data_IF_693651002001
#
_entry.id   IF_693651002001
#
_cell.length_a   1.000
_cell.length_b   1.000
_cell.length_c   1.000
_cell.angle_alpha   90.00
_cell.angle_beta   90.00
_cell.angle_gamma   90.00
#
_symmetry.space_group_name_H-M   'P 1'
#
loop_
_entity.id
_entity.type
_entity.pdbx_description
1 polymer ?
#
# COMPACT_ATOMS: atom_id res chain seq x y z
N UNK A 1 8.04 2.97 -12.97
CA UNK A 1 6.66 2.94 -11.20
C UNK A 1 7.75 3.33 -10.35
N UNK A 2 8.67 2.79 -9.45
CA UNK A 2 8.97 3.07 -8.44
C UNK A 2 9.90 3.98 -8.70
N UNK A 3 10.72 4.54 -9.88
CA UNK A 3 11.13 5.78 -9.86
C UNK A 3 10.20 6.85 -9.92
N UNK A 4 9.45 6.97 -10.39
CA UNK A 4 8.09 7.90 -10.30
C UNK A 4 7.79 7.98 -8.96
N UNK A 5 6.99 7.08 -8.02
CA UNK A 5 6.91 6.68 -6.52
C UNK A 5 8.16 7.90 -5.73
N UNK A 6 9.41 7.61 -6.54
CA UNK A 6 10.04 8.07 -5.19
C UNK A 6 9.99 10.00 -5.37
N UNK A 7 10.31 9.99 -6.90
CA UNK A 7 10.11 11.41 -6.97
C UNK A 7 9.26 12.05 -6.72
N UNK A 8 7.44 11.42 -6.28
CA UNK A 8 6.73 11.62 -6.03
C UNK A 8 6.85 11.58 -4.34
N UNK A 9 7.04 10.78 -3.84
CA UNK A 9 7.57 10.70 -2.24
C UNK A 9 8.55 12.29 -2.16
N UNK A 10 9.67 12.91 -2.64
CA UNK A 10 10.52 13.77 -2.78
C UNK A 10 9.61 15.31 -2.74
N UNK A 11 8.82 15.32 -3.56
CA UNK A 11 7.87 16.24 -3.62
C UNK A 11 7.44 16.46 -2.38
N UNK A 12 6.27 15.36 -1.89
CA UNK A 12 5.56 15.67 -0.88
C UNK A 12 6.12 16.01 0.08
N UNK A 13 7.58 14.77 0.64
CA UNK A 13 8.52 15.44 1.71
C UNK A 13 8.88 16.82 1.74
N UNK A 14 9.11 17.74 0.48
CA UNK A 14 9.49 18.93 0.45
C UNK A 14 8.68 19.46 0.31
N UNK A 15 7.45 19.22 0.74
CA UNK A 15 5.76 20.64 0.24
C UNK A 15 5.89 20.77 -0.45
N UNK A 16 6.10 20.29 -1.80
CA UNK A 16 6.17 20.38 -3.15
C UNK A 16 4.48 20.20 -3.55
N UNK A 17 3.59 20.60 -3.22
CA UNK A 17 2.65 19.67 -3.70
C UNK A 17 2.03 19.42 -5.10
N UNK A 18 2.43 20.66 -5.80
CA UNK A 18 1.73 20.82 -7.39
C UNK A 18 3.02 20.37 -7.77
N UNK A 19 3.99 19.50 -7.89
CA UNK A 19 4.76 18.80 -8.57
C UNK A 19 4.19 17.26 -8.10
N UNK A 20 4.25 16.92 -6.70
CA UNK A 20 3.68 15.83 -6.44
C UNK A 20 2.37 15.25 -6.97
N UNK A 21 1.56 16.38 -7.37
CA UNK A 21 -0.03 16.03 -8.16
C UNK A 21 0.13 15.78 -9.64
N UNK A 22 1.35 16.37 -10.24
CA UNK A 22 1.72 16.30 -12.22
C UNK A 22 2.37 15.08 -11.73
N UNK A 23 3.25 14.65 -10.79
CA UNK A 23 3.80 13.08 -10.53
C UNK A 23 3.10 12.04 -10.40
N UNK A 24 1.95 12.19 -9.54
CA UNK A 24 0.98 11.05 -9.19
C UNK A 24 0.26 10.72 -10.56
N UNK A 25 -0.28 12.08 -11.43
CA UNK A 25 -0.85 11.79 -12.54
C UNK A 25 -0.20 11.18 -13.39
N UNK A 26 1.16 11.33 -13.23
CA UNK A 26 1.95 10.58 -14.77
C UNK A 26 2.16 9.46 -14.03
N UNK A 27 1.96 8.63 -13.31
CA UNK A 27 1.80 7.16 -12.19
C UNK A 27 0.36 7.02 -12.77
N UNK A 28 -0.63 7.25 -12.83
CA UNK A 28 -2.02 6.68 -13.32
C UNK A 28 -2.05 7.10 -14.95
N UNK A 29 -1.52 7.43 -15.40
CA UNK A 29 -1.31 7.76 -17.49
C UNK A 29 -0.33 6.42 -17.53
N UNK A 30 0.46 5.83 -16.79
CA UNK A 30 1.57 4.95 -16.80
C UNK A 30 1.44 3.85 -16.44
N UNK A 31 0.46 3.38 -15.49
CA UNK A 31 0.27 2.29 -14.62
C UNK A 31 -1.56 1.94 -14.33
N UNK A 32 -1.95 3.22 -14.75
CA UNK A 32 -3.45 2.86 -14.04
C UNK A 32 -3.70 3.82 -12.80
N UNK A 33 -5.16 3.88 -12.40
CA UNK A 33 -4.93 3.82 -10.99
C UNK A 33 -5.03 2.90 -10.29
N UNK A 34 -4.81 2.88 -8.53
CA UNK A 34 -4.54 2.41 -7.76
C UNK A 34 -4.91 2.74 -6.43
N UNK A 35 -5.19 1.97 -4.99
CA UNK A 35 -5.32 1.93 -3.96
C UNK A 35 -4.05 2.73 -3.43
N UNK A 36 -2.92 2.79 -3.71
CA UNK A 36 -1.93 3.91 -2.99
C UNK A 36 -2.25 5.04 -3.94
N UNK A 37 -2.55 5.19 -5.20
CA UNK A 37 -2.46 6.51 -5.82
C UNK A 37 -4.00 7.50 -5.29
N UNK A 38 -5.06 7.01 -4.65
CA UNK A 38 -6.18 7.10 -4.32
C UNK A 38 -5.76 7.64 -3.16
N UNK A 39 -5.03 6.93 -2.03
CA UNK A 39 -4.69 7.11 -0.93
C UNK A 39 -3.55 8.58 -0.58
N UNK A 40 -2.76 8.57 -1.66
CA UNK A 40 -1.90 9.55 -2.09
C UNK A 40 -2.18 10.77 -2.89
N UNK A 41 -3.73 11.01 -3.00
CA UNK A 41 -4.34 11.78 -3.68
C UNK A 41 -5.77 12.79 -2.08
N UNK A 42 -5.71 11.61 -1.53
CA UNK A 42 -6.78 12.45 -0.28
C UNK A 42 -5.16 12.70 0.47
N UNK A 43 -4.32 12.54 0.97
CA UNK A 43 -3.58 13.54 1.86
C UNK A 43 -2.90 14.57 1.17
N UNK A 44 -2.92 15.07 -0.61
CA UNK A 44 -2.17 15.92 -0.93
C UNK A 44 -3.68 16.80 -0.94
N UNK A 45 -4.96 16.45 -1.07
CA UNK A 45 -6.21 16.86 -0.58
C UNK A 45 -6.04 17.65 0.23
N UNK A 46 -5.94 16.92 1.89
CA UNK A 46 -5.65 17.51 2.94
C UNK A 46 -5.08 18.30 3.00
N UNK A 47 -4.11 18.45 2.54
CA UNK A 47 -2.50 19.09 2.61
C UNK A 47 -2.91 20.75 1.43
N UNK A 48 -3.54 20.50 1.08
CA UNK A 48 -3.78 21.62 0.04
C UNK A 48 -5.19 22.36 0.15
N UNK A 49 -5.77 21.80 0.92
CA UNK A 49 -7.57 22.73 1.11
C UNK A 49 -7.76 21.96 2.02
N UNK A 50 -7.45 21.33 3.32
CA UNK A 50 -7.82 20.70 4.54
C UNK A 50 -9.10 19.96 3.99
N UNK A 51 -9.72 19.68 4.97
CA UNK A 51 -10.61 18.70 5.53
C UNK A 51 -11.87 18.75 4.47
N UNK A 52 -12.03 20.12 3.94
CA UNK A 52 -13.32 20.32 2.69
C UNK A 52 -12.77 19.69 1.67
N UNK A 53 -11.55 19.55 1.39
CA UNK A 53 -10.64 19.00 -0.12
C UNK A 53 -10.63 17.77 0.00
N UNK A 54 -10.46 17.06 0.98
CA UNK A 54 -10.39 15.36 1.32
C UNK A 54 -11.33 14.89 1.40
N UNK A 55 -12.62 15.60 2.02
CA UNK A 55 -14.20 14.93 1.77
C UNK A 55 -14.55 14.95 0.64
N UNK A 56 -14.57 16.24 0.03
CA UNK A 56 -14.71 16.42 -1.75
C UNK A 56 -14.75 15.38 -2.54
N UNK A 57 -13.27 15.17 -2.49
CA UNK A 57 -12.44 13.62 -3.37
C UNK A 57 -12.84 12.34 -2.87
N UNK A 58 -12.81 11.95 -1.59
CA UNK A 58 -13.37 11.05 -0.55
C UNK A 58 -14.88 10.73 -1.44
N UNK A 59 -15.57 11.57 -1.23
CA UNK A 59 -17.38 11.39 -1.77
C UNK A 59 -17.00 11.41 -3.40
N UNK A 60 -16.53 11.78 -4.83
CA UNK A 60 -16.26 11.38 -6.11
C UNK A 60 -15.63 9.69 -5.89
N UNK A 61 -14.78 9.51 -5.32
CA UNK A 61 -14.23 7.96 -4.83
C UNK A 61 -15.08 7.32 -4.70
N UNK A 62 -16.03 7.69 -3.38
CA UNK A 62 -17.29 6.70 -3.53
C UNK A 62 -18.31 6.66 -4.25
N UNK A 63 -18.86 7.23 -4.92
CA UNK A 63 -19.70 7.63 -5.97
C UNK A 63 -19.19 6.48 -7.03
N UNK A 64 -17.96 6.04 -7.30
CA UNK A 64 -17.52 5.36 -8.31
C UNK A 64 -17.30 3.52 -7.62
N UNK A 65 -16.99 3.42 -6.44
CA UNK A 65 -16.33 2.89 -5.27
C UNK A 65 -17.97 1.99 -4.80
N UNK A 66 -19.28 2.72 -4.97
CA UNK A 66 -20.47 2.48 -4.17
C UNK A 66 -20.64 0.94 -4.50
N UNK A 67 -20.41 0.15 -4.79
CA UNK A 67 -20.57 -1.27 -5.62
C UNK A 67 -19.64 -2.42 -4.93
N UNK A 68 -18.23 -1.87 -4.34
CA UNK A 68 -17.28 -2.61 -3.94
C UNK A 68 -17.39 -1.83 -2.38
N UNK A 69 -17.92 -3.10 -1.73
CA UNK A 69 -17.60 -2.35 -0.47
C UNK A 69 -15.83 -2.41 0.57
N UNK A 70 -15.31 -3.47 0.25
CA UNK A 70 -14.19 -3.19 0.42
C UNK A 70 -13.47 -2.49 0.21
N UNK A 71 -13.36 -1.62 -1.16
CA UNK A 71 -12.85 -0.17 -1.75
C UNK A 71 -13.37 0.97 -1.12
N UNK A 72 -14.94 1.14 -0.80
CA UNK A 72 -14.93 2.01 -0.45
C UNK A 72 -14.78 2.33 1.76
N UNK A 73 -14.89 1.37 2.05
CA UNK A 73 -14.26 0.76 3.21
C UNK A 73 -12.84 2.01 3.71
N UNK A 74 -11.76 0.93 2.43
CA UNK A 74 -10.46 1.61 2.65
C UNK A 74 -10.30 3.09 2.12
N UNK A 75 -10.92 3.33 1.15
CA UNK A 75 -11.11 4.90 0.68
C UNK A 75 -11.80 5.87 2.06
N UNK A 76 -12.45 5.47 2.81
CA UNK A 76 -12.86 6.20 4.08
C UNK A 76 -11.86 6.16 5.13
N UNK A 77 -11.67 5.29 5.28
CA UNK A 77 -9.86 5.08 6.42
C UNK A 77 -8.91 5.67 6.14
N UNK A 78 -8.59 5.82 4.47
CA UNK A 78 -7.28 6.33 3.73
C UNK A 78 -7.41 8.01 3.86
N UNK A 79 -9.37 8.10 3.72
CA UNK A 79 -9.43 10.22 4.11
C UNK A 79 -9.05 10.62 5.50
N UNK A 80 -9.67 9.62 6.60
CA UNK A 80 -9.98 9.55 8.52
C UNK A 80 -8.51 9.65 8.20
N UNK A 81 -7.63 9.00 8.26
CA UNK A 81 -6.11 8.84 8.51
C UNK A 81 -5.33 10.36 7.73
N UNK A 82 -5.85 10.76 6.79
CA UNK A 82 -5.44 11.80 6.34
C UNK A 82 -5.70 13.19 7.06
N UNK A 83 -6.84 13.49 7.69
CA UNK A 83 -7.07 14.03 8.42
C UNK A 83 -5.95 14.58 9.77
N UNK A 84 -5.85 16.09 9.77
CA UNK A 84 -5.08 16.90 10.30
C UNK A 84 -5.06 16.16 12.23
N UNK A 85 -6.86 16.48 12.40
CA UNK A 85 -7.09 16.51 13.67
C UNK A 85 -7.06 14.94 14.39
N UNK A 86 -6.64 13.66 13.36
CA UNK A 86 -6.85 12.75 13.47
C UNK A 86 -5.60 12.11 14.24
N UNK A 87 -5.71 11.78 15.19
CA UNK A 87 -5.10 10.98 16.59
C UNK A 87 -4.83 10.01 16.20
N UNK A 88 -3.47 8.86 16.43
CA UNK A 88 -3.88 7.27 16.14
C UNK A 88 -4.73 6.89 17.30
N UNK A 89 -4.86 7.38 18.29
CA UNK A 89 -5.65 6.53 19.21
C UNK A 89 -6.99 6.38 19.01
N UNK A 90 -7.34 7.67 18.33
CA UNK A 90 -9.02 7.96 17.20
C UNK A 90 -9.23 7.02 16.41
N UNK A 91 -8.01 7.05 15.60
CA UNK A 91 -8.00 6.79 14.25
C UNK A 91 -8.08 4.57 14.70
N UNK A 92 -7.07 4.36 16.02
CA UNK A 92 -7.27 2.71 16.10
C UNK A 92 -8.69 2.34 16.93
N UNK A 93 -9.03 3.17 17.50
CA UNK A 93 -10.45 2.88 17.79
C UNK A 93 -11.90 2.83 17.02
N UNK A 94 -11.43 3.34 15.63
CA UNK A 94 -12.41 3.68 15.24
C UNK A 94 -12.20 2.38 14.00
N UNK A 95 -11.08 1.98 13.74
CA UNK A 95 -10.25 0.14 13.12
C UNK A 95 -11.27 -0.86 13.87
N UNK A 96 -10.72 -0.60 15.31
CA UNK A 96 -11.40 -1.89 16.37
C UNK A 96 -12.66 -1.90 16.29
N UNK A 97 -13.77 -0.78 15.77
CA UNK A 97 -15.28 -0.58 15.97
C UNK A 97 -15.41 -1.23 14.38
N UNK A 98 -15.19 -0.91 13.88
CA UNK A 98 -15.31 -1.22 12.45
C UNK A 98 -15.08 -2.70 12.08
N UNK A 99 -13.82 -3.57 12.62
CA UNK A 99 -13.48 -4.69 12.86
C UNK A 99 -14.12 -5.71 13.21
N UNK A 100 -15.21 -5.26 14.48
CA UNK A 100 -16.18 -5.66 14.80
C UNK A 100 -16.95 -6.37 13.81
N UNK A 101 -17.70 -6.07 12.74
CA UNK A 101 -18.36 -6.16 12.03
C UNK A 101 -17.73 -7.83 11.18
N UNK A 102 -16.24 -7.82 11.07
CA UNK A 102 -16.08 -8.79 10.55
C UNK A 102 -15.70 -10.13 11.04
N UNK A 103 -15.78 -10.06 12.62
CA UNK A 103 -15.46 -10.92 13.04
C UNK A 103 -16.11 -12.71 12.52
N UNK A 104 -16.89 -12.48 11.92
CA UNK A 104 -17.31 -14.30 11.34
C UNK A 104 -16.88 -14.28 10.00
N UNK A 105 -16.63 -13.35 9.14
CA UNK A 105 -15.77 -13.07 7.99
C UNK A 105 -14.19 -12.87 8.15
N UNK A 106 -13.85 -14.32 8.62
CA UNK A 106 -12.06 -14.65 8.33
C UNK A 106 -11.35 -13.52 7.71
N UNK A 107 -11.86 -13.72 6.12
CA UNK A 107 -10.91 -13.23 5.16
C UNK A 107 -10.80 -11.62 5.34
N UNK A 108 -12.38 -11.21 5.71
CA UNK A 108 -12.35 -9.89 5.17
C UNK A 108 -11.91 -9.22 6.53
N UNK A 109 -11.69 -10.16 7.40
CA UNK A 109 -11.25 -9.27 8.85
C UNK A 109 -9.54 -9.22 9.38
N UNK A 110 -8.70 -10.20 8.80
CA UNK A 110 -7.76 -10.41 8.32
C UNK A 110 -7.11 -9.42 7.53
N UNK A 111 -7.86 -9.42 6.33
CA UNK A 111 -7.17 -8.25 4.95
C UNK A 111 -7.32 -6.92 5.54
N UNK A 112 -8.40 -6.41 6.10
CA UNK A 112 -8.72 -5.36 6.98
C UNK A 112 -7.44 -5.12 8.03
N UNK A 113 -7.22 -6.37 8.93
CA UNK A 113 -6.69 -6.13 10.31
C UNK A 113 -5.01 -5.62 9.33
N UNK A 114 -4.59 -6.31 8.47
CA UNK A 114 -3.40 -6.23 7.97
C UNK A 114 -3.47 -4.50 7.10
N UNK A 115 -4.71 -4.07 6.38
CA UNK A 115 -4.36 -2.79 5.63
C UNK A 115 -4.51 -2.24 6.67
N UNK A 116 -5.00 -1.65 7.61
CA UNK A 116 -5.85 -0.42 8.75
C UNK A 116 -4.81 -0.60 9.89
N UNK A 117 -4.93 -1.47 10.40
CA UNK A 117 -4.11 -1.39 11.95
C UNK A 117 -2.68 -1.73 11.33
N UNK A 118 -2.07 -2.23 10.63
CA UNK A 118 -0.36 -2.55 10.31
C UNK A 118 0.13 -4.01 11.47
N UNK A 119 -1.00 -5.11 11.93
CA UNK A 119 -0.91 -5.83 12.83
C UNK A 119 0.23 -6.65 12.26
N UNK A 120 0.75 -7.43 13.07
CA UNK A 120 1.84 -8.64 13.28
C UNK A 120 1.12 -9.61 12.02
N UNK A 121 1.82 -9.96 11.04
CA UNK A 121 1.14 -10.73 9.79
C UNK A 121 1.62 -12.57 10.31
N UNK A 122 0.53 -13.21 10.50
CA UNK A 122 0.66 -14.40 10.58
C UNK A 122 1.38 -14.89 8.79
N UNK A 123 2.51 -15.21 8.69
CA UNK A 123 2.31 -15.06 7.28
C UNK A 123 1.73 -16.40 6.55
N UNK A 124 1.11 -17.82 7.09
CA UNK A 124 0.68 -18.39 6.66
C UNK A 124 -0.86 -18.37 5.64
N UNK A 125 -1.77 -17.93 7.00
CA UNK A 125 -3.23 -17.87 7.00
C UNK A 125 -3.16 -16.04 6.13
N UNK A 126 -2.81 -15.18 6.55
CA UNK A 126 -2.68 -13.79 6.86
C UNK A 126 -2.41 -13.39 5.36
N UNK A 127 -1.31 -13.75 4.55
CA UNK A 127 -0.70 -13.60 3.52
C UNK A 127 -1.62 -13.82 1.93
N UNK A 128 -2.32 -15.37 2.44
CA UNK A 128 -3.19 -15.87 0.93
C UNK A 128 -4.42 -14.88 1.49
N UNK A 129 -4.99 -14.52 2.31
CA UNK A 129 -6.07 -13.69 2.67
C UNK A 129 -5.85 -12.30 1.68
N UNK A 130 -4.49 -11.54 2.16
CA UNK A 130 -4.04 -10.21 1.46
C UNK A 130 -4.37 -10.20 -0.12
N UNK A 131 -3.48 -11.63 -0.59
CA UNK A 131 -3.82 -11.44 -2.04
C UNK A 131 -4.94 -11.92 -3.11
N UNK A 132 -5.91 -13.02 -2.07
CA UNK A 132 -7.06 -13.01 -2.37
C UNK A 132 -7.91 -11.68 -2.36
N UNK A 133 -7.57 -10.69 -1.79
CA UNK A 133 -8.50 -9.59 -2.38
C UNK A 133 -7.52 -8.37 -2.56
N UNK A 134 -6.35 -8.58 -2.92
CA UNK A 134 -5.84 -7.36 -3.95
C UNK A 134 -5.96 -8.15 -5.17
N UNK A 135 -5.87 -9.52 -5.65
CA UNK A 135 -6.31 -9.49 -6.68
C UNK A 135 -6.96 -8.96 -7.73
N UNK A 136 -8.16 -8.53 -6.95
CA UNK A 136 -9.10 -7.91 -7.32
C UNK A 136 -8.70 -6.17 -7.85
N UNK A 137 -7.92 -5.37 -7.05
CA UNK A 137 -7.36 -3.93 -7.43
C UNK A 137 -6.05 -4.05 -8.82
N UNK A 138 -5.71 -2.98 -8.54
CA UNK A 138 -4.49 -2.86 -9.49
C UNK A 138 -3.49 -3.75 -9.26
N UNK A 139 -2.31 -4.20 -10.37
CA UNK A 139 -1.66 -5.19 -10.38
C UNK A 139 -0.06 -4.26 -9.67
N UNK A 140 -0.50 -3.29 -9.22
CA UNK A 140 0.62 -2.38 -8.55
C UNK A 140 0.24 -2.13 -7.25
N UNK A 141 -1.29 -2.44 -6.65
CA UNK A 141 -1.34 -3.02 -5.12
C UNK A 141 -1.05 -4.18 -4.88
N UNK A 142 -1.54 -5.44 -6.04
CA UNK A 142 -1.03 -6.38 -5.34
C UNK A 142 0.66 -6.41 -5.49
N UNK A 143 1.34 -5.70 -6.18
CA UNK A 143 2.85 -5.76 -6.23
C UNK A 143 3.32 -4.95 -4.82
N UNK A 144 3.00 -3.61 -4.21
CA UNK A 144 3.44 -3.36 -3.43
C UNK A 144 2.92 -4.21 -1.85
N UNK A 145 1.66 -4.87 -1.73
CA UNK A 145 1.34 -5.90 -0.50
C UNK A 145 1.91 -7.14 -0.55
N UNK A 146 2.69 -7.70 -1.83
CA UNK A 146 3.45 -8.22 -2.30
C UNK A 146 4.78 -8.40 -1.65
N UNK A 147 5.58 -6.94 -1.75
CA UNK A 147 6.97 -6.90 -1.07
C UNK A 147 6.40 -5.94 0.20
N UNK A 148 5.59 -5.53 0.77
CA UNK A 148 5.00 -5.19 2.00
C UNK A 148 5.46 -6.60 2.94
N UNK A 149 4.09 -7.61 2.74
CA UNK A 149 4.19 -8.30 3.39
C UNK A 149 5.89 -9.35 3.62
N UNK A 150 6.62 -9.53 2.79
CA UNK A 150 7.40 -9.96 2.36
C UNK A 150 8.98 -9.09 3.22
N UNK A 151 8.67 -7.77 4.05
CA UNK A 151 9.46 -6.87 4.25
C UNK A 151 9.27 -6.97 6.31
N UNK A 152 8.16 -7.40 6.05
CA UNK A 152 7.06 -7.49 7.42
C UNK A 152 7.67 -8.91 7.72
N UNK A 153 7.26 -9.84 6.85
CA UNK A 153 7.87 -11.31 7.46
C UNK A 153 9.08 -11.55 7.84
N UNK A 154 10.02 -10.71 7.05
CA UNK A 154 11.54 -10.89 7.94
C UNK A 154 11.92 -10.16 8.71
N UNK A 155 11.14 -8.66 9.24
CA UNK A 155 11.71 -8.03 10.01
C UNK A 155 10.84 -8.75 11.73
N UNK A 156 10.19 -9.65 11.18
CA UNK A 156 9.38 -10.81 12.30
C UNK A 156 10.39 -11.82 11.95
N UNK A 157 11.16 -12.02 11.41
CA UNK A 157 11.81 -14.09 11.27
C UNK A 157 10.96 -14.86 11.10
N UNK A 158 10.10 -14.74 10.37
CA UNK A 158 8.72 -15.52 9.57
C UNK A 158 9.68 -16.15 8.59
N UNK A 159 9.81 -17.79 8.60
CA UNK A 159 10.22 -18.40 7.75
C UNK A 159 9.43 -18.30 6.30
N UNK A 160 9.79 -17.85 4.90
CA UNK A 160 9.08 -17.37 3.37
C UNK A 160 9.48 -19.01 3.21
N UNK A 161 8.65 -19.67 2.69
CA UNK A 161 8.53 -20.84 1.25
C UNK A 161 9.37 -20.24 0.30
N UNK A 162 10.37 -21.34 -0.10
CA UNK A 162 11.58 -21.44 -1.03
C UNK A 162 10.60 -21.39 -2.78
N UNK A 163 9.45 -21.63 -2.85
CA UNK A 163 8.98 -21.45 -3.97
C UNK A 163 8.53 -19.65 -3.72
N UNK A 164 8.08 -19.44 -2.93
CA UNK A 164 8.04 -17.80 -3.17
C UNK A 164 9.32 -17.02 -3.41
N UNK A 165 10.78 -17.77 -2.86
CA UNK A 165 11.89 -16.98 -3.17
C UNK A 165 12.23 -17.41 -5.00
N UNK A 166 11.92 -18.74 -5.09
CA UNK A 166 11.97 -18.62 -6.33
C UNK A 166 11.27 -17.49 -7.46
N UNK A 167 9.70 -17.41 -7.17
CA UNK A 167 9.25 -16.42 -7.94
C UNK A 167 10.11 -15.20 -7.44
N UNK A 168 9.94 -14.63 -6.10
CA UNK A 168 11.06 -13.29 -6.38
C UNK A 168 11.97 -12.85 -7.07
N UNK A 169 13.35 -14.03 -7.26
CA UNK A 169 14.39 -14.32 -7.83
C UNK A 169 14.14 -13.58 -9.68
N UNK A 170 12.89 -14.38 -9.77
CA UNK A 170 12.77 -14.77 -11.17
C UNK A 170 12.04 -13.13 -11.58
N UNK A 171 11.17 -12.57 -10.51
CA UNK A 171 10.84 -11.28 -11.15
C UNK A 171 11.91 -9.98 -10.97
N UNK A 172 12.68 -10.54 -9.94
CA UNK A 172 13.24 -9.07 -9.50
C UNK A 172 14.24 -8.68 -10.98
N UNK A 173 14.98 -9.84 -11.96
CA UNK A 173 15.38 -10.08 -13.31
C UNK A 173 14.83 -9.30 -14.39
N UNK A 174 13.35 -9.00 -13.72
CA UNK A 174 12.78 -8.29 -14.84
C UNK A 174 12.30 -6.85 -14.50
N UNK A 175 12.18 -6.55 -12.99
CA UNK A 175 11.78 -5.20 -12.17
C UNK A 175 13.37 -5.00 -11.54
N UNK A 176 13.59 -3.76 -12.11
CA UNK A 176 14.30 -2.83 -11.35
C UNK A 176 14.32 -2.21 -10.12
N UNK A 177 13.47 -2.96 -8.91
CA UNK A 177 13.52 -2.82 -8.23
C UNK A 177 14.09 -3.23 -6.82
N UNK A 178 14.91 -1.51 -6.00
CA UNK A 178 15.56 -1.91 -5.06
C UNK A 178 15.41 -2.57 -3.88
N UNK A 179 14.07 -2.44 -3.35
CA UNK A 179 13.24 -3.14 -2.60
C UNK A 179 13.28 -5.03 -2.48
N UNK A 180 13.03 -5.08 -3.24
CA UNK A 180 13.12 -6.53 -4.23
C UNK A 180 14.83 -7.07 -3.79
N UNK A 181 15.51 -6.42 -4.38
CA UNK A 181 16.76 -6.07 -4.31
C UNK A 181 17.44 -6.79 -2.58
N UNK A 182 16.48 -5.63 -2.40
CA UNK A 182 17.52 -5.81 -0.59
C UNK A 182 16.80 -6.88 0.01
N UNK A 183 15.67 -7.24 0.15
CA UNK A 183 15.35 -8.44 0.29
C UNK A 183 16.04 -10.13 -0.10
N UNK A 184 16.23 -10.26 -1.86
CA UNK A 184 17.62 -10.88 -1.85
C UNK A 184 18.84 -10.87 -1.57
N UNK A 185 19.26 -9.59 -1.43
CA UNK A 185 20.93 -9.72 -0.87
C UNK A 185 20.70 -9.86 1.03
N UNK A 186 19.57 -9.39 1.48
CA UNK A 186 19.27 -9.92 2.68
C UNK A 186 19.36 -11.75 3.35
N UNK A 187 19.24 -12.40 2.07
CA UNK A 187 19.05 -13.87 1.76
C UNK A 187 20.14 -14.43 1.55
N UNK A 188 21.12 -13.88 1.35
CA UNK A 188 22.85 -14.20 0.53
C UNK A 188 22.53 -14.42 -0.70
N UNK A 189 20.80 -14.11 -1.54
CA UNK A 189 21.07 -13.96 -3.13
C UNK A 189 21.89 -13.43 -3.88
N UNK A 190 22.24 -13.78 -4.89
CA UNK A 190 22.57 -12.79 -6.11
C UNK A 190 21.70 -11.68 -6.16
N UNK A 191 21.88 -10.58 -6.22
CA UNK A 191 20.86 -9.54 -6.73
C UNK A 191 21.56 -8.58 -7.92
N UNK A 192 20.64 -7.80 -8.87
CA UNK A 192 20.75 -7.65 -9.72
C UNK A 192 21.96 -7.00 -10.19
N UNK A 193 22.53 -7.21 -11.53
CA UNK A 193 23.96 -6.09 -11.33
C UNK A 193 23.93 -4.49 -11.47
N UNK A 194 22.75 -4.21 -11.27
CA UNK A 194 22.44 -2.34 -11.56
C UNK A 194 22.65 -1.71 -10.04
N UNK A 195 22.25 -2.53 -9.09
CA UNK A 195 22.64 -2.20 -7.71
C UNK A 195 23.97 -2.29 -7.19
N UNK A 196 25.21 -2.75 -8.26
CA UNK A 196 26.38 -3.05 -7.42
C UNK A 196 27.03 -1.46 -8.14
N UNK A 197 26.62 -0.33 -8.76
CA UNK A 197 27.05 0.58 -9.48
C UNK A 197 26.79 2.15 -8.14
N UNK A 198 26.16 1.50 -7.31
CA UNK A 198 25.88 2.09 -6.32
C UNK A 198 26.06 1.98 -4.94
N UNK A 199 26.80 1.43 -4.62
CA UNK A 199 27.47 0.88 -2.94
C UNK A 199 29.07 1.30 -3.70
#
# INVERSE_FOLDING_TARGET
>A
YIKLKNTYENYLFSCNYKEAKKTISKIEDKVGISLWSCGQKLILAEQEKGLEGNKRLLSQYLEVASKNRVLSALLEFFSYRAEEGTSLNNYNEKVDKFLKNFEEDEITFHYFSYKLQLQKIDFEDDMKYIFQIDCQFSAIDMYNSFIEVLQRAFANEIKVDELIWDRIKRVSFLIDDFRMNNLLAFRGEKVHPALKKNV
#
